data_IF_671782572856
#
_entry.id   IF_671782572856
#
_cell.length_a   1.000
_cell.length_b   1.000
_cell.length_c   1.000
_cell.angle_alpha   90.00
_cell.angle_beta   90.00
_cell.angle_gamma   90.00
#
_symmetry.space_group_name_H-M   'P 1'
#
loop_
_entity.id
_entity.type
_entity.pdbx_description
1 polymer ?
#
# COMPACT_ATOMS: atom_id res chain seq x y z
N UNK A 1 -0.90 11.99 25.23
CA UNK A 1 -1.36 10.83 24.63
C UNK A 1 -1.10 9.83 24.51
N UNK A 2 -0.69 8.81 25.58
CA UNK A 2 0.86 7.62 24.74
C UNK A 2 -0.33 6.61 23.47
N UNK A 3 0.05 6.59 22.73
CA UNK A 3 -0.61 5.12 21.67
C UNK A 3 -0.35 3.59 22.09
N UNK A 4 -1.40 2.63 22.41
CA UNK A 4 -1.34 1.75 22.75
C UNK A 4 -0.21 0.77 22.57
N UNK A 5 0.15 -0.46 22.50
CA UNK A 5 1.18 -1.41 21.52
C UNK A 5 0.53 -1.61 20.79
N UNK A 6 -0.89 -2.06 21.45
CA UNK A 6 -1.72 -3.34 20.17
C UNK A 6 -2.60 -2.15 19.84
N UNK A 7 -2.74 -2.40 18.57
CA UNK A 7 -3.91 -1.49 17.92
C UNK A 7 -4.96 -2.17 17.42
N UNK A 8 -6.62 -1.97 17.38
CA UNK A 8 -7.44 -2.66 17.08
C UNK A 8 -7.60 -2.82 15.22
N UNK A 9 -7.97 -3.85 14.96
CA UNK A 9 -8.25 -3.76 13.54
C UNK A 9 -8.97 -2.48 13.31
N UNK A 10 -10.03 -2.25 13.79
CA UNK A 10 -10.75 -1.12 13.62
C UNK A 10 -10.06 0.08 13.32
N UNK A 11 -8.75 0.35 14.33
CA UNK A 11 -8.29 1.51 14.60
C UNK A 11 -6.56 1.94 13.24
N UNK A 12 -6.66 0.27 13.27
CA UNK A 12 -4.88 -0.05 12.41
C UNK A 12 -5.52 0.92 11.16
N UNK A 13 -6.14 1.03 10.46
CA UNK A 13 -6.39 1.73 9.04
C UNK A 13 -6.14 2.92 9.20
N UNK A 14 -6.67 4.04 10.00
CA UNK A 14 -6.93 5.37 10.57
C UNK A 14 -5.40 5.30 11.14
N UNK A 15 -4.71 4.50 11.54
CA UNK A 15 -3.18 4.51 12.09
C UNK A 15 -2.54 5.10 10.70
N UNK A 16 -2.61 4.34 9.95
CA UNK A 16 -1.46 4.85 8.79
C UNK A 16 -2.21 5.44 7.85
N UNK A 17 -3.39 5.97 7.94
CA UNK A 17 -4.09 7.11 6.81
C UNK A 17 -4.74 6.83 6.04
N UNK A 18 -4.73 5.43 5.73
CA UNK A 18 -5.52 4.38 4.76
C UNK A 18 -7.15 4.00 5.20
N UNK A 19 -7.47 3.67 3.77
CA UNK A 19 -8.89 3.00 3.89
C UNK A 19 -8.55 1.74 4.05
N UNK A 20 -9.32 1.08 4.92
CA UNK A 20 -10.08 -0.27 5.16
C UNK A 20 -10.07 -1.37 4.22
N UNK A 21 -10.43 -1.13 3.13
CA UNK A 21 -10.51 -1.90 1.99
C UNK A 21 -9.18 -1.97 1.98
N UNK A 22 -8.58 -0.80 1.39
CA UNK A 22 -6.86 -0.90 1.24
C UNK A 22 -6.07 -1.54 1.95
N UNK A 23 -6.29 -1.36 3.39
CA UNK A 23 -5.67 -2.19 4.52
C UNK A 23 -5.94 -3.27 5.05
N UNK A 24 -7.07 -4.25 4.38
CA UNK A 24 -7.44 -5.20 4.47
C UNK A 24 -6.71 -6.07 3.50
N UNK A 25 -6.11 -5.75 2.20
CA UNK A 25 -5.50 -5.81 0.81
C UNK A 25 -4.41 -6.25 1.22
N UNK A 26 -3.91 -5.22 1.44
CA UNK A 26 -2.47 -4.84 1.58
C UNK A 26 -1.23 -4.82 2.48
N UNK A 27 -1.87 -4.93 3.51
CA UNK A 27 -1.20 -4.89 5.02
C UNK A 27 -1.90 -5.91 6.05
N UNK A 28 -2.84 -6.27 5.88
CA UNK A 28 -3.23 -7.05 6.61
C UNK A 28 -2.73 -8.36 6.97
N UNK A 29 -2.43 -9.26 5.22
CA UNK A 29 -2.06 -10.57 5.00
C UNK A 29 -0.12 -10.21 5.34
N UNK A 30 0.01 -9.20 5.26
CA UNK A 30 2.12 -8.89 5.76
C UNK A 30 1.94 -9.07 7.02
N UNK A 31 1.01 -8.59 8.31
CA UNK A 31 1.10 -8.45 9.55
C UNK A 31 0.94 -9.68 10.51
N UNK A 32 0.96 -10.17 11.31
CA UNK A 32 0.98 -11.14 12.90
C UNK A 32 -0.75 -10.55 13.04
N UNK A 33 -1.45 -11.46 12.86
CA UNK A 33 -2.61 -11.40 13.63
C UNK A 33 -2.97 -11.62 15.26
N UNK A 34 -3.08 -10.66 16.06
CA UNK A 34 -2.82 -10.63 17.71
C UNK A 34 -4.75 -11.65 18.27
N UNK A 35 -5.20 -12.54 18.17
CA UNK A 35 -6.69 -12.12 18.96
C UNK A 35 -6.22 -11.88 20.36
N UNK A 36 -6.99 -10.48 20.30
CA UNK A 36 -7.72 -9.86 21.62
C UNK A 36 -8.69 -10.41 22.14
N UNK A 37 -9.39 -11.40 23.03
CA UNK A 37 -10.86 -11.70 23.80
C UNK A 37 -11.33 -12.58 22.80
N UNK A 38 -12.38 -13.15 22.64
CA UNK A 38 -13.73 -13.81 21.79
C UNK A 38 -13.50 -13.48 20.61
N UNK A 39 -13.60 -12.56 20.10
CA UNK A 39 -14.10 -11.99 18.79
C UNK A 39 -12.90 -10.72 18.24
N UNK A 40 -11.98 -10.39 19.22
CA UNK A 40 -11.19 -8.88 18.81
C UNK A 40 -9.69 -9.38 18.63
N UNK A 41 -9.70 -8.69 17.22
CA UNK A 41 -8.09 -8.76 16.55
C UNK A 41 -7.72 -7.22 16.47
N UNK A 42 -6.27 -7.75 16.94
CA UNK A 42 -5.16 -6.56 16.77
C UNK A 42 -3.80 -6.52 16.01
N UNK A 43 -3.19 -5.68 16.24
CA UNK A 43 -1.70 -5.76 15.41
C UNK A 43 -0.91 -4.48 16.61
N UNK A 44 0.55 -5.45 16.30
CA UNK A 44 1.40 -4.24 17.11
C UNK A 44 1.78 -3.51 16.23
N UNK A 45 2.16 -2.23 17.08
CA UNK A 45 2.11 -0.94 16.55
C UNK A 45 3.51 -0.86 15.50
N UNK A 46 4.74 -1.37 16.62
CA UNK A 46 6.19 -1.69 15.83
C UNK A 46 5.20 -2.37 14.12
N UNK A 47 4.91 -3.28 14.46
CA UNK A 47 5.10 -4.50 12.96
C UNK A 47 3.93 -2.89 11.85
N UNK A 48 3.30 -2.21 12.23
CA UNK A 48 2.82 -1.10 11.57
C UNK A 48 3.71 -0.15 11.10
N UNK A 49 4.64 0.20 11.77
CA UNK A 49 5.88 1.33 11.83
C UNK A 49 6.77 0.28 10.76
N UNK A 50 7.11 -0.39 11.15
CA UNK A 50 8.08 -1.05 9.91
C UNK A 50 7.66 -1.38 8.83
N UNK A 51 6.11 -1.37 8.69
CA UNK A 51 5.19 -2.01 6.92
C UNK A 51 5.53 -0.33 6.34
N UNK A 52 5.20 0.29 7.40
CA UNK A 52 4.90 1.56 6.67
C UNK A 52 6.13 2.21 6.51
N UNK A 53 7.58 2.46 7.25
CA UNK A 53 8.98 2.05 6.56
C UNK A 53 9.48 2.17 5.40
N UNK A 54 8.97 0.27 5.00
CA UNK A 54 8.99 -0.42 4.27
C UNK A 54 8.31 0.65 2.99
N UNK A 55 6.98 0.51 2.86
CA UNK A 55 5.94 1.22 2.13
C UNK A 55 6.84 3.14 1.94
N UNK A 56 7.42 3.45 2.52
CA UNK A 56 8.19 4.96 2.49
C UNK A 56 9.26 4.38 1.64
N UNK A 57 9.89 3.23 1.59
CA UNK A 57 11.15 2.89 1.24
C UNK A 57 11.15 2.74 -0.17
N UNK A 58 9.86 2.13 -0.42
CA UNK A 58 9.41 1.73 -1.88
C UNK A 58 8.87 2.37 -2.86
N UNK A 59 8.18 3.20 -2.03
CA UNK A 59 6.93 3.95 -3.09
C UNK A 59 7.15 5.05 -2.54
N UNK A 60 7.94 5.87 -1.99
CA UNK A 60 8.29 7.23 -0.99
C UNK A 60 9.16 7.76 -2.36
N UNK A 61 8.78 9.05 -2.46
CA UNK A 61 9.50 10.05 -3.44
C UNK A 61 10.09 10.73 -2.64
N UNK A 62 11.34 10.65 -2.88
CA UNK A 62 12.74 11.51 -1.97
C UNK A 62 11.95 12.66 -2.30
N UNK A 63 12.39 13.44 -1.06
CA UNK A 63 11.61 15.20 -1.40
C UNK A 63 12.57 15.76 -2.83
N UNK A 64 11.89 16.83 -3.14
CA UNK A 64 12.78 16.81 -4.60
C UNK A 64 13.74 17.83 -3.38
N UNK A 65 15.09 17.88 -4.24
CA UNK A 65 15.95 18.57 -3.32
C UNK A 65 15.97 19.98 -2.81
N UNK A 66 16.24 19.95 -1.19
CA UNK A 66 16.42 21.45 -0.97
C UNK A 66 15.76 22.23 -1.73
N UNK A 67 14.43 23.10 -1.58
CA UNK A 67 13.98 24.10 -1.99
C UNK A 67 14.31 24.45 -0.77
N UNK A 68 15.67 25.18 -0.23
CA UNK A 68 15.60 26.52 0.85
C UNK A 68 14.75 27.24 0.32
N UNK A 69 13.69 27.44 1.43
CA UNK A 69 12.47 28.24 1.14
C UNK A 69 13.26 29.68 1.01
N UNK A 70 13.20 30.71 -0.30
CA UNK A 70 13.66 31.92 -0.41
C UNK A 70 13.19 32.51 0.98
N UNK A 71 13.92 32.69 2.15
CA UNK A 71 13.56 33.72 2.80
C UNK A 71 13.38 35.10 3.01
N UNK A 72 12.37 35.25 2.05
CA UNK A 72 11.85 36.66 1.23
C UNK A 72 10.47 36.80 1.50
N UNK A 73 10.14 37.92 2.55
CA UNK A 73 8.93 38.05 2.77
C UNK A 73 8.07 38.99 2.07
N UNK A 74 7.64 38.26 0.93
CA UNK A 74 6.92 39.24 0.00
C UNK A 74 6.16 38.69 -0.51
N UNK A 75 4.42 38.52 -0.07
CA UNK A 75 3.00 37.95 -0.86
C UNK A 75 2.80 38.67 -1.83
N UNK A 76 2.77 38.27 -3.39
CA UNK A 76 2.85 39.00 -4.18
C UNK A 76 1.55 37.92 -4.56
N UNK A 77 0.84 39.05 -4.61
CA UNK A 77 -0.98 38.84 -5.18
C UNK A 77 -1.25 38.02 -6.26
N UNK A 78 -2.16 37.38 -6.21
CA UNK A 78 -3.04 37.50 -7.59
C UNK A 78 -3.01 37.04 -8.90
N UNK A 79 -3.21 36.00 -9.62
CA UNK A 79 -3.29 35.65 -11.19
C UNK A 79 -4.22 34.57 -11.18
N UNK A 80 -5.07 34.74 -11.88
CA UNK A 80 -6.61 33.41 -11.87
C UNK A 80 -5.64 32.68 -12.99
N UNK A 81 -6.05 31.30 -12.94
CA UNK A 81 -6.68 30.48 -13.86
C UNK A 81 -6.43 28.92 -13.59
N UNK A 82 -6.74 28.07 -14.18
CA UNK A 82 -8.51 27.21 -13.68
C UNK A 82 -7.68 25.90 -12.86
N UNK A 83 -8.76 25.16 -12.11
CA UNK A 83 -8.75 24.27 -11.36
C UNK A 83 -8.83 23.17 -12.84
N UNK A 84 -8.22 21.79 -12.99
CA UNK A 84 -8.66 21.02 -13.10
C UNK A 84 -8.23 19.97 -12.16
N UNK A 85 -9.40 19.59 -11.72
CA UNK A 85 -9.70 18.33 -10.96
C UNK A 85 -9.77 16.84 -11.93
N UNK A 86 -9.49 15.95 -11.50
CA UNK A 86 -8.91 14.92 -12.32
C UNK A 86 -8.65 13.27 -11.67
N UNK A 87 -9.48 12.91 -10.86
CA UNK A 87 -9.76 11.70 -10.48
C UNK A 87 -8.83 10.41 -10.54
N UNK A 88 -7.88 9.73 -9.69
CA UNK A 88 -7.85 8.17 -9.58
C UNK A 88 -7.23 8.08 -10.10
N UNK A 89 -5.89 6.99 -9.93
CA UNK A 89 -5.21 6.01 -10.43
C UNK A 89 -5.58 4.56 -9.65
N UNK A 90 -6.24 3.97 -10.45
CA UNK A 90 -6.52 2.58 -9.84
C UNK A 90 -5.23 1.99 -8.98
N UNK A 91 -5.55 1.82 -8.03
CA UNK A 91 -4.73 0.74 -6.92
C UNK A 91 -4.31 -0.63 -7.69
N UNK A 92 -4.68 -1.06 -8.58
CA UNK A 92 -4.46 -1.83 -9.27
C UNK A 92 -3.55 -2.01 -10.51
N UNK A 93 -2.65 -0.61 -10.68
CA UNK A 93 -1.53 -0.77 -11.44
C UNK A 93 0.27 -0.70 -10.98
N UNK A 94 -0.01 -0.36 -9.38
CA UNK A 94 0.99 -0.19 -8.79
C UNK A 94 2.02 -1.50 -8.34
N UNK A 95 1.35 -3.15 -8.65
CA UNK A 95 2.19 -3.58 -8.71
C UNK A 95 2.86 -4.60 -9.81
N UNK A 96 3.09 -3.89 -10.77
CA UNK A 96 4.08 -4.26 -11.80
C UNK A 96 5.46 -3.68 -11.84
N UNK A 97 6.11 -3.45 -10.58
CA UNK A 97 7.62 -2.80 -11.13
C UNK A 97 8.45 -3.50 -10.34
N UNK A 98 8.36 -4.72 -9.46
CA UNK A 98 9.88 -5.18 -9.17
C UNK A 98 9.70 -6.56 -10.12
N UNK A 99 10.69 -6.17 -11.17
CA UNK A 99 10.83 -7.57 -11.85
C UNK A 99 12.30 -7.04 -12.56
N UNK A 100 13.10 -7.14 -12.38
CA UNK A 100 15.01 -7.24 -12.79
C UNK A 100 15.88 -7.66 -12.14
N UNK A 101 15.95 -9.11 -11.87
CA UNK A 101 17.41 -9.94 -12.30
C UNK A 101 16.80 -10.70 -13.06
N UNK A 102 17.48 -10.93 -14.88
CA UNK A 102 17.23 -11.38 -15.56
C UNK A 102 17.80 -13.35 -15.58
N UNK A 103 16.82 -14.04 -15.68
CA UNK A 103 17.17 -15.64 -16.00
C UNK A 103 16.40 -16.23 -16.84
N UNK A 104 15.44 -15.44 -18.01
CA UNK A 104 14.74 -16.97 -18.60
C UNK A 104 14.88 -17.79 -19.28
N UNK A 105 14.52 -19.09 -18.73
CA UNK A 105 14.27 -20.10 -19.73
C UNK A 105 12.40 -20.25 -19.92
N UNK A 106 12.27 -20.30 -20.82
CA UNK A 106 11.19 -20.74 -21.47
C UNK A 106 10.44 -22.13 -21.19
N UNK A 107 9.54 -22.82 -20.52
CA UNK A 107 8.89 -23.99 -21.23
C UNK A 107 7.54 -24.09 -21.13
N UNK A 108 7.00 -24.60 -22.09
CA UNK A 108 5.76 -24.67 -23.00
C UNK A 108 4.34 -25.24 -21.89
N UNK A 109 3.66 -24.23 -22.05
CA UNK A 109 1.93 -24.81 -21.38
C UNK A 109 1.54 -26.20 -22.43
N UNK A 110 1.20 -27.06 -21.92
CA UNK A 110 0.74 -28.37 -22.12
C UNK A 110 -1.13 -27.74 -22.04
N UNK A 111 -2.04 -28.43 -23.09
CA UNK A 111 -3.16 -27.92 -23.14
C UNK A 111 -4.00 -29.57 -22.82
N UNK A 112 -4.78 -29.18 -21.85
CA UNK A 112 -5.73 -30.19 -21.58
C UNK A 112 -6.67 -30.39 -22.46
N UNK A 113 -6.43 -31.58 -22.55
CA UNK A 113 -7.68 -32.55 -23.63
C UNK A 113 -8.53 -32.92 -23.31
N UNK A 114 -9.77 -33.23 -23.54
CA UNK A 114 -11.08 -33.44 -22.74
C UNK A 114 -10.83 -35.07 -23.43
N UNK A 115 -11.05 -36.12 -22.18
CA UNK A 115 -10.90 -37.50 -22.09
C UNK A 115 -12.57 -37.58 -21.58
N UNK A 116 -13.42 -37.73 -21.77
CA UNK A 116 -15.04 -38.25 -21.54
C UNK A 116 -14.79 -39.76 -21.30
N UNK A 117 -14.94 -40.27 -20.12
CA UNK A 117 -15.31 -41.18 -19.12
C UNK A 117 -16.37 -41.72 -19.03
N UNK A 118 -17.05 -42.71 -19.37
CA UNK A 118 -17.72 -43.89 -19.00
C UNK A 118 -18.76 -44.56 -19.78
N UNK A 119 -18.51 -45.81 -20.19
CA UNK A 119 -19.40 -46.92 -20.50
C UNK A 119 -20.54 -46.98 -19.47
N UNK A 120 -21.73 -47.51 -19.52
CA UNK A 120 -22.47 -48.09 -18.78
C UNK A 120 -23.56 -49.21 -20.66
#
# INVERSE_FOLDING_TARGET
MTIPRFIRMRDAPAYLGMDRTVFNHEVRPLLTEIPIGTQGIAFDRLDLDAWADQHKHCNGRPPRGERVWPENNECLASGNAPTATGNSTNVSKVMALCAKVRGQKTMRKPSNERERASKS
#
